data_IF_513014241649
#
_entry.id   IF_513014241649
#
_cell.length_a   1.000
_cell.length_b   1.000
_cell.length_c   1.000
_cell.angle_alpha   90.00
_cell.angle_beta   90.00
_cell.angle_gamma   90.00
#
_symmetry.space_group_name_H-M   'P 1'
#
loop_
_entity.id
_entity.type
_entity.pdbx_description
1 polymer ?
#
# COMPACT_ATOMS: atom_id res chain seq x y z
N UNK A 1 0.65 1.35 -15.31
CA UNK A 1 0.12 2.53 -14.03
C UNK A 1 1.32 3.53 -13.36
N UNK A 2 1.23 4.39 -13.11
CA UNK A 2 2.62 4.35 -12.07
C UNK A 2 2.21 4.47 -10.60
N UNK A 3 2.44 4.08 -9.67
CA UNK A 3 2.14 4.38 -8.48
C UNK A 3 3.20 4.74 -7.30
N UNK A 4 3.03 5.46 -6.54
CA UNK A 4 3.74 5.77 -5.46
C UNK A 4 3.35 5.07 -4.22
N UNK A 5 4.69 3.91 -3.26
CA UNK A 5 4.72 3.41 -2.39
C UNK A 5 5.00 4.08 -1.33
N UNK A 6 4.64 4.56 0.01
CA UNK A 6 5.31 4.57 0.67
C UNK A 6 4.86 3.89 2.13
N UNK A 7 5.90 3.21 2.50
CA UNK A 7 5.91 2.61 3.63
C UNK A 7 6.12 2.89 5.35
N UNK A 8 6.01 2.89 5.92
CA UNK A 8 5.92 2.97 7.65
C UNK A 8 6.33 2.46 8.66
N UNK A 9 7.57 2.75 9.82
CA UNK A 9 7.85 1.75 10.51
C UNK A 9 8.16 0.25 10.30
N UNK A 10 8.18 -0.68 10.63
CA UNK A 10 8.40 -2.16 10.26
C UNK A 10 7.93 -2.18 9.24
N UNK A 11 7.05 -1.71 8.84
CA UNK A 11 6.77 -1.95 7.22
C UNK A 11 7.91 -1.90 6.27
N UNK A 12 8.43 -0.60 6.42
CA UNK A 12 8.64 0.00 5.72
C UNK A 12 10.29 -0.92 5.33
N UNK A 13 10.49 -2.12 6.64
CA UNK A 13 12.11 -2.77 6.52
C UNK A 13 11.50 -3.99 5.87
N UNK A 14 10.21 -4.27 5.47
CA UNK A 14 9.80 -5.22 4.43
C UNK A 14 8.92 -5.15 3.65
N UNK A 15 8.66 -3.52 2.96
CA UNK A 15 8.44 -3.37 1.85
C UNK A 15 9.49 -1.99 1.42
N UNK A 16 10.44 -2.34 0.60
CA UNK A 16 11.41 -1.62 0.51
C UNK A 16 10.89 -1.55 -1.00
N UNK A 17 9.36 -1.09 -1.62
CA UNK A 17 9.02 -0.63 -2.94
C UNK A 17 8.75 0.91 -3.10
N UNK A 18 9.19 1.37 -3.66
CA UNK A 18 9.02 3.15 -3.86
C UNK A 18 7.79 3.43 -4.76
N UNK A 19 8.59 3.11 -5.81
CA UNK A 19 7.75 3.04 -6.84
C UNK A 19 7.40 1.84 -7.81
N UNK A 20 5.68 1.59 -7.92
CA UNK A 20 5.41 0.76 -8.40
C UNK A 20 4.84 1.13 -10.10
N UNK A 21 5.46 0.63 -11.31
CA UNK A 21 4.78 0.93 -12.20
C UNK A 21 4.49 -0.62 -12.30
N UNK A 22 2.96 -0.85 -12.57
CA UNK A 22 1.97 -2.08 -12.65
C UNK A 22 0.80 -1.48 -13.56
N UNK A 23 0.44 -3.03 -14.41
CA UNK A 23 -0.13 -2.82 -15.56
C UNK A 23 -1.54 -3.88 -15.09
N UNK A 24 -2.55 -3.74 -14.84
CA UNK A 24 -3.76 -4.14 -14.88
C UNK A 24 -4.59 -3.72 -12.90
N UNK A 25 -3.64 -3.37 -12.70
CA UNK A 25 -4.35 -3.40 -11.02
C UNK A 25 -5.46 -1.88 -11.08
N UNK A 26 -6.13 -1.52 -10.87
CA UNK A 26 -7.33 -0.22 -10.60
C UNK A 26 -7.90 -0.12 -9.61
N UNK A 27 -7.12 -0.65 -8.50
CA UNK A 27 -8.08 0.08 -6.95
C UNK A 27 -7.40 -1.29 -6.47
N UNK A 28 -7.29 -0.50 -5.13
CA UNK A 28 -6.72 -0.73 -3.58
C UNK A 28 -6.42 -1.75 -2.89
N UNK A 29 -7.55 -2.97 -3.46
CA UNK A 29 -7.62 -4.08 -3.05
C UNK A 29 -6.86 -4.90 -3.83
N UNK A 30 -6.63 -4.60 -5.48
CA UNK A 30 -5.58 -5.27 -6.15
C UNK A 30 -4.40 -5.26 -5.98
N UNK A 31 -3.81 -3.76 -5.39
CA UNK A 31 -2.47 -3.34 -4.79
C UNK A 31 -2.72 -4.06 -3.80
N UNK A 32 -3.36 -4.22 -2.90
CA UNK A 32 -2.75 -4.94 -1.65
C UNK A 32 -2.72 -6.15 -1.86
N UNK A 33 -3.74 -7.18 -2.46
CA UNK A 33 -2.98 -8.30 -3.17
C UNK A 33 -1.79 -8.47 -3.64
N UNK A 34 -1.94 -7.62 -4.78
CA UNK A 34 -0.65 -7.75 -5.27
C UNK A 34 0.58 -7.53 -4.28
N UNK A 35 0.85 -6.68 -3.45
CA UNK A 35 1.91 -6.40 -2.50
C UNK A 35 1.92 -7.54 -1.34
N UNK A 36 1.23 -8.31 -1.14
CA UNK A 36 1.03 -9.39 -0.36
C UNK A 36 1.68 -10.63 -0.99
N UNK A 37 1.27 -10.59 -2.82
CA UNK A 37 2.04 -11.71 -3.50
C UNK A 37 3.24 -11.59 -3.26
N UNK A 38 3.62 -10.23 -3.08
CA UNK A 38 5.09 -10.19 -3.22
C UNK A 38 6.18 -10.17 -1.81
N UNK A 39 5.15 -9.67 -0.78
CA UNK A 39 5.71 -9.45 -0.11
C UNK A 39 4.51 -10.61 1.03
N UNK A 40 4.53 -11.91 1.06
CA UNK A 40 3.88 -12.54 1.82
C UNK A 40 3.64 -12.51 3.24
N UNK A 41 4.87 -11.84 4.26
CA UNK A 41 5.12 -11.38 5.42
C UNK A 41 4.29 -10.10 5.84
N UNK A 42 3.57 -9.19 4.78
CA UNK A 42 2.48 -8.31 4.83
C UNK A 42 1.11 -9.23 5.32
N UNK A 43 0.56 -10.48 4.90
CA UNK A 43 -0.23 -11.26 5.26
C UNK A 43 -0.30 -11.71 6.76
N UNK A 44 0.41 -11.54 7.48
CA UNK A 44 0.85 -11.72 8.68
C UNK A 44 0.92 -10.61 9.86
N UNK A 45 0.87 -9.40 9.21
CA UNK A 45 0.82 -8.20 9.63
C UNK A 45 -0.85 -7.16 9.63
N UNK A 46 -0.91 -7.09 10.63
CA UNK A 46 -2.16 -5.75 10.77
C UNK A 46 -1.48 -4.57 10.00
N UNK A 47 -2.10 -3.95 9.06
CA UNK A 47 -2.04 -2.95 8.40
C UNK A 47 -2.61 -2.14 8.19
N UNK A 48 -2.74 -0.53 7.61
CA UNK A 48 -3.70 0.55 6.95
C UNK A 48 -3.40 0.90 5.84
N UNK A 49 -4.18 1.20 4.99
CA UNK A 49 -3.58 1.72 3.63
C UNK A 49 -4.56 3.09 3.89
N UNK A 50 -3.34 4.02 3.15
CA UNK A 50 -3.97 5.29 3.07
C UNK A 50 -3.69 5.64 1.37
N UNK A 51 -4.56 6.50 1.00
CA UNK A 51 -4.88 6.58 -0.58
C UNK A 51 -4.95 8.37 -0.82
N UNK A 52 -3.86 8.72 -1.24
CA UNK A 52 -3.07 10.33 -1.26
C UNK A 52 -3.28 11.33 -0.15
N UNK A 53 -3.11 10.67 1.05
CA UNK A 53 -3.04 11.37 2.17
C UNK A 53 -4.36 10.54 3.07
N UNK A 54 -5.13 9.94 2.60
CA UNK A 54 -6.33 9.79 3.36
C UNK A 54 -6.36 8.22 3.56
N UNK A 55 -6.63 7.58 4.61
CA UNK A 55 -6.67 6.42 5.35
C UNK A 55 -8.00 6.28 4.90
N UNK A 56 -7.31 5.06 3.77
CA UNK A 56 -9.15 3.96 3.28
C UNK A 56 -9.78 3.04 3.71
N UNK A 57 -11.18 3.09 4.16
CA UNK A 57 -11.27 1.98 4.65
C UNK A 57 -12.62 0.56 4.21
N UNK A 58 -12.36 1.20 2.85
CA UNK A 58 -12.99 0.02 1.91
C UNK A 58 -12.17 0.50 0.67
N UNK A 59 -12.35 -0.33 -0.23
CA UNK A 59 -11.75 -0.76 -1.88
C UNK A 59 -11.57 1.17 -2.61
N UNK A 60 -10.79 1.08 -2.95
CA UNK A 60 -10.51 2.89 -3.32
C UNK A 60 -10.12 2.30 -5.08
N UNK A 61 -10.67 3.13 -5.68
CA UNK A 61 -9.93 3.65 -7.36
C UNK A 61 -8.53 3.94 -7.01
N UNK A 62 -7.58 3.34 -8.00
CA UNK A 62 -6.38 3.68 -8.11
C UNK A 62 -6.16 5.02 -9.23
N UNK A 63 -5.68 5.43 -9.44
CA UNK A 63 -5.50 6.64 -10.88
C UNK A 63 -3.95 6.35 -10.92
N UNK A 64 -3.41 6.94 -12.18
CA UNK A 64 -1.78 7.00 -12.64
C UNK A 64 -1.24 8.17 -11.65
N UNK A 65 -0.50 7.97 -11.17
CA UNK A 65 0.14 9.37 -9.89
C UNK A 65 -0.16 9.41 -8.75
N UNK A 66 -1.31 8.29 -8.43
CA UNK A 66 -1.65 7.74 -6.76
C UNK A 66 -0.97 7.73 -5.92
N UNK A 67 -0.42 8.18 -4.36
CA UNK A 67 0.24 7.60 -3.72
C UNK A 67 -0.29 6.74 -2.49
N UNK A 68 0.13 5.65 -2.26
CA UNK A 68 -0.49 4.83 -1.11
C UNK A 68 0.81 4.39 -0.30
N UNK A 69 -0.11 4.90 1.12
CA UNK A 69 0.84 4.68 2.17
C UNK A 69 0.67 3.41 2.72
N UNK A 70 1.21 2.84 3.14
CA UNK A 70 1.45 1.64 3.96
C UNK A 70 1.47 1.53 5.26
N UNK A 71 1.18 1.97 6.44
CA UNK A 71 1.12 1.88 8.10
C UNK A 71 0.37 0.83 9.00
N UNK A 72 1.55 0.12 9.93
CA UNK A 72 1.19 -0.33 10.62
C UNK A 72 0.15 0.32 11.78
N UNK A 73 -0.90 -0.63 12.41
CA UNK A 73 -1.90 -0.09 13.20
C UNK A 73 -1.15 0.63 14.48
N UNK A 74 -1.46 2.34 15.11
CA UNK A 74 -0.76 3.11 15.47
C UNK A 74 0.57 3.40 14.78
N UNK A 75 0.04 4.67 14.29
CA UNK A 75 1.70 5.56 13.69
C UNK A 75 1.35 6.87 14.57
N UNK A 76 0.36 7.25 15.59
CA UNK A 76 -0.22 8.18 16.37
C UNK A 76 0.47 7.58 18.17
N UNK A 77 1.75 8.60 18.61
CA UNK A 77 1.78 8.29 19.71
C UNK A 77 1.24 9.98 20.46
#
# INVERSE_FOLDING_TARGET
MEIEIISFGKIAELVNLKNLNIDGIKDTDGLQKHLEAVFPKLKEIKYKLALNKQIIHANSPLTSGSVVAIMPPFSGG
#
